data_IF_220881189215
#
_entry.id   IF_220881189215
#
_cell.length_a   1.000
_cell.length_b   1.000
_cell.length_c   1.000
_cell.angle_alpha   90.00
_cell.angle_beta   90.00
_cell.angle_gamma   90.00
#
_symmetry.space_group_name_H-M   'P 1'
#
loop_
_entity.id
_entity.type
_entity.pdbx_description
1 polymer ?
#
# COMPACT_ATOMS: atom_id res chain seq x y z
N UNK A 1 10.90 -20.89 2.75
CA UNK A 1 10.01 -21.29 1.45
C UNK A 1 9.48 -19.85 2.32
N UNK A 2 8.72 -19.22 0.75
CA UNK A 2 8.18 -17.84 0.96
C UNK A 2 6.48 -17.48 0.99
N UNK A 3 6.16 -18.84 0.66
CA UNK A 3 4.81 -18.87 0.16
C UNK A 3 4.50 -20.23 0.95
N UNK A 4 4.47 -21.06 2.10
CA UNK A 4 4.36 -22.02 2.00
C UNK A 4 2.55 -22.41 1.84
N UNK A 5 2.51 -23.58 1.63
CA UNK A 5 0.72 -23.98 1.01
C UNK A 5 0.59 -23.00 0.65
N UNK A 6 0.72 -22.40 -0.59
CA UNK A 6 -0.03 -21.77 -1.44
C UNK A 6 0.69 -21.97 -3.00
N UNK A 7 -0.46 -21.91 -3.81
CA UNK A 7 -0.10 -22.24 -5.04
C UNK A 7 0.16 -20.72 -5.96
N UNK A 8 0.64 -19.66 -5.33
CA UNK A 8 0.88 -18.25 -5.76
C UNK A 8 1.38 -17.39 -5.10
N UNK A 9 2.23 -16.95 -5.61
CA UNK A 9 3.81 -15.71 -5.08
C UNK A 9 3.04 -14.49 -5.75
N UNK A 10 3.14 -13.59 -4.63
CA UNK A 10 3.04 -12.24 -5.01
C UNK A 10 4.52 -11.89 -5.40
N UNK A 11 4.50 -11.31 -6.46
CA UNK A 11 6.20 -10.43 -6.92
C UNK A 11 5.21 -9.27 -7.63
N UNK A 12 6.53 -8.48 -7.87
CA UNK A 12 6.72 -7.26 -7.80
C UNK A 12 8.08 -6.77 -9.19
N UNK A 13 8.08 -5.73 -10.08
CA UNK A 13 8.86 -5.63 -10.29
C UNK A 13 9.47 -4.42 -9.91
N UNK A 14 10.96 -4.24 -9.96
CA UNK A 14 11.46 -2.84 -9.47
C UNK A 14 10.82 -1.38 -10.09
N UNK A 15 10.28 -0.44 -9.37
CA UNK A 15 9.37 1.19 -10.20
C UNK A 15 10.21 1.82 -9.29
N UNK A 16 11.07 1.69 -8.88
CA UNK A 16 12.14 2.73 -8.33
C UNK A 16 13.24 3.20 -8.77
N UNK A 17 13.78 4.02 -9.34
CA UNK A 17 15.69 3.86 -9.40
C UNK A 17 16.46 3.30 -8.19
N UNK A 18 15.78 3.52 -6.79
CA UNK A 18 16.79 2.21 -6.01
C UNK A 18 16.47 1.19 -6.25
N UNK A 19 15.77 0.27 -6.27
CA UNK A 19 15.22 -0.91 -6.62
C UNK A 19 16.27 -1.22 -8.02
N UNK A 20 16.04 -0.45 -9.01
CA UNK A 20 16.89 -0.80 -9.73
C UNK A 20 18.59 -0.82 -9.31
N UNK A 21 18.94 -0.23 -8.73
CA UNK A 21 20.50 0.03 -8.14
C UNK A 21 20.41 -1.18 -7.01
N UNK A 22 19.55 -1.60 -6.11
CA UNK A 22 19.91 -2.50 -5.74
C UNK A 22 20.01 -4.18 -6.15
N UNK A 23 18.74 -4.34 -6.74
CA UNK A 23 18.64 -5.46 -7.52
C UNK A 23 19.75 -5.91 -8.55
N UNK A 24 20.35 -4.92 -8.96
CA UNK A 24 21.10 -4.76 -9.97
C UNK A 24 22.99 -5.26 -8.99
N UNK A 25 23.29 -4.57 -8.19
CA UNK A 25 23.82 -4.63 -6.97
C UNK A 25 23.74 -6.21 -6.39
N UNK A 26 22.69 -6.35 -5.83
CA UNK A 26 22.34 -8.05 -5.27
C UNK A 26 22.38 -9.37 -5.61
N UNK A 27 22.14 -9.03 -7.39
CA UNK A 27 21.65 -9.48 -8.62
C UNK A 27 21.05 -10.77 -7.78
N UNK A 28 19.65 -10.75 -7.16
CA UNK A 28 19.29 -11.61 -5.91
C UNK A 28 17.58 -11.30 -5.97
N UNK A 29 16.42 -11.64 -6.16
CA UNK A 29 15.05 -10.95 -5.53
C UNK A 29 15.27 -10.57 -4.28
N UNK A 30 14.60 -9.86 -4.02
CA UNK A 30 14.32 -9.27 -2.25
C UNK A 30 13.23 -9.10 -2.21
N UNK A 31 12.79 -9.92 -0.62
CA UNK A 31 11.38 -9.76 0.06
C UNK A 31 10.99 -8.19 -0.09
N UNK A 32 9.93 -7.47 -0.04
CA UNK A 32 9.47 -6.12 -0.22
C UNK A 32 8.46 -6.53 0.56
N UNK A 33 8.40 -5.79 1.83
CA UNK A 33 7.20 -6.50 2.79
C UNK A 33 6.82 -4.78 3.31
N UNK A 34 5.78 -4.28 3.68
CA UNK A 34 5.50 -3.32 4.36
C UNK A 34 6.13 -3.15 5.65
N UNK A 35 7.05 -2.34 5.87
CA UNK A 35 7.73 -1.97 7.23
C UNK A 35 6.75 -0.90 8.85
N UNK A 36 6.40 -2.24 8.92
CA UNK A 36 5.53 -1.78 10.12
C UNK A 36 5.44 -3.02 11.16
N UNK A 37 4.65 -2.69 12.84
CA UNK A 37 4.38 -3.96 13.21
C UNK A 37 3.00 -4.48 12.80
N UNK A 38 2.63 -5.96 13.34
CA UNK A 38 1.68 -6.00 12.71
C UNK A 38 0.37 -5.20 13.03
N UNK A 39 -0.60 -5.31 11.95
CA UNK A 39 -1.91 -3.83 12.29
C UNK A 39 -1.91 -2.97 12.57
N UNK A 40 -0.22 -2.35 12.38
CA UNK A 40 0.05 -0.66 12.06
C UNK A 40 -0.05 -0.38 10.85
N UNK A 41 0.05 0.98 10.42
CA UNK A 41 0.28 1.68 9.55
C UNK A 41 1.48 1.40 9.00
N UNK A 42 1.96 1.62 7.60
CA UNK A 42 3.25 1.60 7.20
C UNK A 42 4.01 2.70 7.56
N UNK A 43 5.35 3.05 8.32
CA UNK A 43 6.04 3.76 8.47
C UNK A 43 6.55 5.16 7.35
N UNK A 44 6.16 5.91 7.58
CA UNK A 44 6.27 7.11 6.92
C UNK A 44 7.55 8.06 6.69
N UNK A 45 7.73 8.05 8.06
CA UNK A 45 8.81 9.14 8.62
C UNK A 45 9.63 8.69 9.22
N UNK A 46 11.12 9.04 8.79
CA UNK A 46 12.13 8.63 9.23
C UNK A 46 12.45 8.34 10.63
N UNK A 47 12.36 9.11 11.19
CA UNK A 47 11.81 8.77 13.02
C UNK A 47 11.07 7.81 13.19
N UNK A 48 10.14 7.70 12.58
CA UNK A 48 9.13 6.78 13.14
C UNK A 48 9.42 5.46 12.65
N UNK A 49 10.13 5.55 11.69
CA UNK A 49 10.61 3.89 11.07
C UNK A 49 11.86 3.64 11.85
N UNK A 50 12.77 4.11 12.33
CA UNK A 50 14.17 4.02 13.57
C UNK A 50 13.41 3.63 14.42
N UNK A 51 12.52 4.13 15.06
CA UNK A 51 11.85 4.13 16.08
C UNK A 51 11.52 2.81 16.09
N UNK A 52 10.14 2.71 15.65
CA UNK A 52 9.36 1.35 15.23
C UNK A 52 9.50 0.09 14.80
N UNK A 53 10.86 0.20 14.30
CA UNK A 53 11.74 -1.17 13.58
C UNK A 53 12.72 -1.48 13.91
N UNK A 54 12.87 -0.86 14.92
CA UNK A 54 14.91 -1.11 15.13
C UNK A 54 14.98 -2.18 15.90
N UNK A 55 13.89 -3.06 16.55
CA UNK A 55 13.65 -4.25 17.04
C UNK A 55 13.81 -5.55 15.90
N UNK A 56 13.12 -4.74 14.62
CA UNK A 56 12.68 -5.78 13.48
C UNK A 56 14.36 -5.87 12.31
N UNK A 57 14.63 -4.50 11.91
CA UNK A 57 16.15 -4.42 11.04
C UNK A 57 17.13 -4.51 11.57
N UNK A 58 18.19 -5.08 11.13
CA UNK A 58 19.10 -4.96 11.09
C UNK A 58 20.50 -3.58 10.64
N UNK A 59 19.13 -3.01 9.48
CA UNK A 59 19.77 -1.89 8.97
C UNK A 59 18.64 -0.97 8.19
N UNK A 60 18.91 0.49 8.47
CA UNK A 60 18.08 1.27 7.53
C UNK A 60 18.56 2.15 6.47
N UNK A 61 17.63 1.91 5.43
CA UNK A 61 18.11 2.66 3.69
C UNK A 61 17.45 3.75 4.07
N UNK A 62 17.48 5.19 4.34
CA UNK A 62 16.47 6.38 3.96
C UNK A 62 16.82 7.20 3.31
N UNK A 63 16.32 8.71 2.85
CA UNK A 63 16.40 9.63 2.23
C UNK A 63 15.53 10.40 2.72
N UNK A 64 15.77 11.45 2.01
CA UNK A 64 15.62 12.95 2.77
C UNK A 64 14.22 13.80 1.86
N UNK A 65 13.48 12.80 0.89
CA UNK A 65 12.57 13.08 0.30
C UNK A 65 11.44 12.77 1.21
N UNK A 66 10.82 13.69 1.85
CA UNK A 66 9.29 13.18 2.39
C UNK A 66 8.52 12.64 1.87
N UNK A 67 8.08 11.90 2.48
CA UNK A 67 6.36 10.71 1.91
C UNK A 67 5.57 11.53 2.73
N UNK A 68 4.65 12.33 1.52
CA UNK A 68 3.66 13.40 2.07
C UNK A 68 2.25 12.37 2.44
N UNK A 69 2.37 10.81 2.18
CA UNK A 69 1.21 10.28 2.22
C UNK A 69 1.33 8.46 1.89
N UNK A 70 1.07 7.94 3.01
CA UNK A 70 1.16 6.52 2.53
C UNK A 70 0.87 5.65 1.78
N UNK A 71 0.63 4.96 0.89
CA UNK A 71 0.02 4.30 0.15
C UNK A 71 1.50 2.88 0.41
N UNK A 72 0.56 1.70 0.46
CA UNK A 72 0.53 -0.06 0.07
C UNK A 72 0.80 0.03 -1.46
N UNK A 73 1.70 -1.05 -1.52
CA UNK A 73 1.65 -1.49 -3.04
C UNK A 73 0.95 -2.09 -3.74
N UNK A 74 -0.07 -1.93 -4.13
CA UNK A 74 -1.68 -2.58 -4.63
C UNK A 74 -1.13 -3.71 -5.26
N UNK A 75 -1.88 -4.99 -4.88
CA UNK A 75 -2.08 -6.48 -5.50
C UNK A 75 -2.52 -6.49 -6.09
N UNK A 76 -2.81 -7.41 -7.54
CA UNK A 76 -3.63 -7.70 -8.15
C UNK A 76 -3.25 -8.97 -8.72
N UNK A 77 -4.48 -10.14 -8.65
CA UNK A 77 -4.20 -11.76 -9.19
C UNK A 77 -4.61 -11.57 -10.63
N UNK A 78 -3.57 -12.69 -11.00
CA UNK A 78 -3.38 -12.57 -12.43
C UNK A 78 -4.09 -14.11 -12.95
N UNK A 79 -5.32 -14.62 -12.61
CA UNK A 79 -5.67 -15.53 -13.47
C UNK A 79 -6.92 -15.24 -14.67
N UNK A 80 -6.42 -15.10 -15.84
CA UNK A 80 -7.37 -14.34 -17.07
C UNK A 80 -7.46 -13.12 -16.92
N UNK A 81 -8.45 -12.00 -16.28
CA UNK A 81 -8.10 -10.67 -16.21
C UNK A 81 -7.78 -10.57 -15.05
N UNK A 82 -7.10 -9.20 -15.14
CA UNK A 82 -6.52 -8.88 -13.57
C UNK A 82 -7.62 -8.15 -12.74
N UNK A 83 -7.47 -9.25 -11.67
CA UNK A 83 -8.75 -8.68 -10.18
C UNK A 83 -7.42 -7.96 -9.25
N UNK A 84 -8.49 -6.79 -9.02
CA UNK A 84 -7.51 -6.16 -7.61
C UNK A 84 -7.93 -6.95 -6.37
N UNK A 85 -6.68 -7.19 -5.50
CA UNK A 85 -6.73 -7.68 -4.27
C UNK A 85 -7.08 -6.35 -3.16
N UNK A 86 -5.78 -5.60 -3.55
CA UNK A 86 -5.50 -3.99 -3.20
C UNK A 86 -5.25 -3.34 -3.40
N UNK A 87 -6.13 -1.78 -3.69
CA UNK A 87 -5.67 -0.91 -4.67
C UNK A 87 -5.17 0.30 -3.67
N UNK A 88 -3.90 0.55 -3.96
CA UNK A 88 -3.39 1.56 -3.44
C UNK A 88 -1.95 2.19 -4.08
N UNK A 89 -1.01 2.27 -4.32
CA UNK A 89 0.00 2.60 -4.79
C UNK A 89 -0.06 2.58 -6.24
N UNK A 90 0.03 3.35 -7.30
CA UNK A 90 -0.30 3.76 -8.93
C UNK A 90 -1.67 3.43 -9.32
N UNK A 91 -2.21 3.58 -8.62
CA UNK A 91 -4.04 3.90 -8.43
C UNK A 91 -4.94 4.98 -7.82
N UNK A 92 -4.48 4.83 -6.80
CA UNK A 92 -5.17 5.98 -5.46
C UNK A 92 -4.21 7.30 -5.96
N UNK A 93 -4.94 8.53 -6.02
CA UNK A 93 -5.97 8.89 -6.17
C UNK A 93 -7.05 8.79 -7.37
N UNK A 94 -6.49 8.34 -8.48
CA UNK A 94 -7.17 7.90 -9.61
C UNK A 94 -8.77 7.82 -9.32
N UNK A 95 -10.07 8.56 -10.02
CA UNK A 95 -11.06 8.20 -9.47
C UNK A 95 -11.81 7.29 -10.21
N UNK A 96 -12.86 6.28 -9.75
CA UNK A 96 -13.51 5.67 -10.71
C UNK A 96 -14.41 6.46 -11.64
N UNK A 97 -14.93 6.19 -12.78
CA UNK A 97 -16.05 7.29 -13.44
C UNK A 97 -17.28 6.51 -13.33
N UNK A 98 -18.41 6.84 -12.88
CA UNK A 98 -19.42 6.73 -12.97
C UNK A 98 -20.73 7.19 -14.22
N UNK A 99 -21.14 6.11 -14.23
CA UNK A 99 -22.17 6.35 -15.44
C UNK A 99 -23.23 7.68 -14.99
N UNK A 100 -23.45 7.89 -13.61
CA UNK A 100 -24.46 9.06 -13.50
C UNK A 100 -23.72 9.56 -12.79
N UNK A 101 -24.40 11.31 -12.46
CA UNK A 101 -24.32 12.32 -11.38
C UNK A 101 -24.26 11.86 -9.78
N UNK A 102 -23.74 12.16 -9.22
CA UNK A 102 -24.19 11.98 -7.42
C UNK A 102 -23.93 12.73 -7.32
N UNK A 103 -24.57 13.16 -5.65
CA UNK A 103 -24.14 14.11 -4.78
C UNK A 103 -22.72 13.93 -4.29
N UNK A 104 -22.67 15.13 -3.17
CA UNK A 104 -20.82 14.79 -2.47
C UNK A 104 -21.30 13.82 -1.42
N UNK A 105 -20.79 12.57 -1.52
CA UNK A 105 -21.03 11.53 0.05
C UNK A 105 -19.73 11.34 0.43
N UNK A 106 -19.40 10.93 1.38
CA UNK A 106 -18.50 10.02 2.10
C UNK A 106 -18.61 9.05 2.35
N UNK A 107 -18.33 7.69 2.04
CA UNK A 107 -18.39 6.10 2.11
C UNK A 107 -17.49 5.62 2.94
N UNK A 108 -17.79 6.02 4.85
CA UNK A 108 -16.49 5.41 5.28
C UNK A 108 -16.01 4.23 5.07
N UNK A 109 -16.57 3.17 4.52
CA UNK A 109 -16.10 2.36 4.08
C UNK A 109 -16.41 0.73 5.05
N UNK A 110 -15.86 -0.66 5.00
CA UNK A 110 -15.90 -1.74 6.27
C UNK A 110 -14.81 -1.73 7.03
N UNK A 111 -15.17 -2.38 8.49
CA UNK A 111 -13.86 -2.33 9.38
C UNK A 111 -12.73 -3.11 8.96
N UNK A 112 -13.02 -4.24 8.33
CA UNK A 112 -11.55 -4.93 7.91
C UNK A 112 -11.17 -4.37 6.17
N UNK A 113 -9.95 -3.61 6.05
CA UNK A 113 -9.39 -3.93 4.26
C UNK A 113 -9.93 -2.65 3.99
N UNK A 114 -10.25 -1.38 5.29
CA UNK A 114 -11.13 -0.50 4.97
C UNK A 114 -10.48 0.31 3.42
N UNK A 115 -10.97 0.90 2.50
CA UNK A 115 -11.24 2.09 2.06
C UNK A 115 -12.33 3.50 2.41
N UNK A 116 -11.95 4.44 2.34
CA UNK A 116 -13.23 5.41 1.85
C UNK A 116 -13.38 5.98 0.77
N UNK A 117 -14.58 6.46 0.51
CA UNK A 117 -14.75 6.97 -0.65
C UNK A 117 -15.36 8.13 -0.52
N UNK A 118 -14.88 9.37 -1.71
CA UNK A 118 -15.50 10.54 -1.77
C UNK A 118 -16.29 10.70 -3.05
N UNK A 119 -17.55 11.58 -3.27
CA UNK A 119 -18.17 11.57 -4.41
C UNK A 119 -18.58 12.64 -4.93
N UNK A 120 -18.30 13.15 -6.52
CA UNK A 120 -18.28 14.65 -6.53
C UNK A 120 -18.49 14.52 -8.33
N UNK A 121 -19.51 15.14 -8.48
CA UNK A 121 -20.24 15.04 -10.00
C UNK A 121 -19.97 13.51 -10.50
N UNK A 122 -19.20 12.95 -11.42
CA UNK A 122 -19.25 11.64 -12.01
C UNK A 122 -18.46 10.87 -11.63
N UNK A 123 -17.26 11.48 -10.42
CA UNK A 123 -16.55 10.78 -9.90
C UNK A 123 -16.42 10.21 -8.84
N UNK A 124 -16.24 8.76 -8.30
CA UNK A 124 -15.71 8.10 -6.86
C UNK A 124 -14.48 8.09 -6.90
N UNK A 125 -13.66 9.48 -5.66
CA UNK A 125 -12.68 8.86 -5.72
C UNK A 125 -12.31 8.21 -3.78
N UNK A 126 -11.89 6.70 -4.69
CA UNK A 126 -11.44 5.77 -3.52
C UNK A 126 -10.36 6.30 -3.48
N UNK A 127 -10.30 6.26 -1.71
CA UNK A 127 -9.01 6.01 -1.08
C UNK A 127 -7.65 4.89 -1.19
N UNK A 128 -6.66 5.05 -1.20
CA UNK A 128 -5.85 3.95 -0.96
C UNK A 128 -6.38 2.85 0.10
N UNK A 129 -5.97 1.91 0.21
CA UNK A 129 -6.11 1.41 1.09
C UNK A 129 -5.50 1.39 2.45
N UNK A 130 -6.61 1.48 3.36
CA UNK A 130 -5.93 2.16 4.75
C UNK A 130 -5.81 1.04 6.04
N UNK A 131 -6.22 -0.41 5.63
CA UNK A 131 -6.56 -1.18 6.18
C UNK A 131 -7.22 -1.77 7.47
N UNK A 132 -7.00 -2.86 8.58
CA UNK A 132 -8.00 -2.84 9.69
C UNK A 132 -8.44 -1.90 10.39
N UNK A 133 -9.67 -1.47 10.53
CA UNK A 133 -9.56 -0.35 11.69
C UNK A 133 -9.84 -0.06 13.19
N UNK A 134 -9.11 -1.12 13.75
CA UNK A 134 -9.25 -1.73 15.00
C UNK A 134 -8.08 -1.12 15.97
N UNK A 135 -7.59 -0.52 15.49
CA UNK A 135 -6.40 0.64 16.06
C UNK A 135 -6.84 2.17 16.21
N UNK A 136 -6.80 2.82 16.81
CA UNK A 136 -6.70 4.39 17.23
C UNK A 136 -5.44 4.53 16.15
N UNK A 137 -4.34 3.96 15.62
CA UNK A 137 -3.36 4.61 15.00
C UNK A 137 -3.86 4.53 13.13
N UNK A 138 -5.43 3.64 13.02
CA UNK A 138 -5.80 3.42 11.87
C UNK A 138 -6.90 4.26 11.19
N UNK A 139 -7.06 5.44 12.51
CA UNK A 139 -8.40 6.23 12.18
C UNK A 139 -7.68 7.50 12.37
N UNK A 140 -6.40 7.39 12.70
CA UNK A 140 -6.06 8.83 12.55
C UNK A 140 -4.81 9.37 11.55
#
# INVERSE_FOLDING_TARGET
MVAPNLNYLGVMLPYTPLHHLLLRETGLPLVMTSGNLSEEPIAKDNDEALTRLREIADYFLLHNRDIFARYDDSVYMVEGKPQALRRARGCAPYPIFLPFKTKQILACGAELKNTFCLTKDKYAFLSQHIGDMDGIAAVL
#
